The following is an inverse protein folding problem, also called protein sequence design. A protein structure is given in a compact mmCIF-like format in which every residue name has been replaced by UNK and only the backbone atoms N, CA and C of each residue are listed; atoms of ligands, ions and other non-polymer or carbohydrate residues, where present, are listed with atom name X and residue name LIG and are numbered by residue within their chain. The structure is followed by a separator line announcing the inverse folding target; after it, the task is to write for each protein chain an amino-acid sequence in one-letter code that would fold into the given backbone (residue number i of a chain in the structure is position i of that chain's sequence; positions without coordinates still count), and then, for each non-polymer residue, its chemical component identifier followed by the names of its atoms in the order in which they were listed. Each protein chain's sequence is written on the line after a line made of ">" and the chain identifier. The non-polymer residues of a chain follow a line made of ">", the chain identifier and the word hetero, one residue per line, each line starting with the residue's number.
data_IF_284995413793
#
_entry.id   IF_284995413793
#
_cell.length_a   1.000
_cell.length_b   1.000
_cell.length_c   1.000
_cell.angle_alpha   90.00
_cell.angle_beta   90.00
_cell.angle_gamma   90.00
#
_symmetry.space_group_name_H-M   'P 1'
#
loop_
_entity.id
_entity.type
_entity.pdbx_description
1 polymer ?
#
# COMPACT_ATOMS: atom_id res chain seq x y z
N UNK A 1 -66.18 17.22 -33.32
CA UNK A 1 -64.76 15.19 -33.05
C UNK A 1 -63.33 16.20 -33.95
N UNK A 2 -62.28 17.13 -32.74
CA UNK A 2 -61.13 17.40 -33.96
C UNK A 2 -60.42 16.78 -34.21
N UNK A 3 -59.99 16.65 -35.21
CA UNK A 3 -59.13 15.83 -35.79
C UNK A 3 -57.65 15.84 -34.98
N UNK A 4 -57.31 17.45 -34.74
CA UNK A 4 -56.03 17.74 -33.65
C UNK A 4 -55.84 16.92 -32.73
N UNK A 5 -57.21 16.22 -32.21
CA UNK A 5 -56.51 15.83 -30.52
C UNK A 5 -56.09 14.41 -30.62
N UNK A 6 -56.43 13.85 -31.71
CA UNK A 6 -56.00 12.19 -32.21
C UNK A 6 -54.48 12.16 -32.57
N UNK A 7 -53.79 13.00 -32.96
CA UNK A 7 -52.66 13.06 -33.50
C UNK A 7 -51.04 13.64 -32.13
N UNK A 8 -51.87 14.09 -31.50
CA UNK A 8 -51.00 14.30 -30.27
C UNK A 8 -51.20 13.06 -29.14
N UNK A 9 -51.84 12.49 -29.20
CA UNK A 9 -52.14 10.94 -28.24
C UNK A 9 -50.95 10.36 -28.77
N UNK A 10 -50.69 9.90 -29.85
CA UNK A 10 -49.63 8.84 -30.84
C UNK A 10 -47.94 9.42 -30.27
N UNK A 11 -47.87 10.73 -30.46
CA UNK A 11 -46.88 11.02 -30.43
C UNK A 11 -46.10 10.79 -29.03
N UNK A 12 -46.85 10.71 -28.06
CA UNK A 12 -47.00 11.26 -26.56
C UNK A 12 -46.40 9.59 -25.99
N UNK A 13 -46.57 7.97 -26.84
CA UNK A 13 -46.56 6.96 -26.74
C UNK A 13 -45.00 6.34 -27.48
N UNK A 14 -44.56 7.14 -28.10
CA UNK A 14 -43.63 6.67 -28.52
C UNK A 14 -42.14 7.58 -28.43
N UNK A 15 -42.17 8.51 -27.58
CA UNK A 15 -40.99 8.68 -27.15
C UNK A 15 -40.63 8.31 -25.74
N UNK A 16 -40.40 7.53 -24.92
CA UNK A 16 -40.08 6.63 -23.61
C UNK A 16 -39.17 5.40 -24.75
N UNK A 17 -39.13 4.91 -25.79
CA UNK A 17 -38.59 3.59 -26.59
C UNK A 17 -36.90 4.69 -26.83
N UNK A 18 -37.19 5.68 -27.56
CA UNK A 18 -35.82 6.13 -27.67
C UNK A 18 -34.72 6.65 -26.80
N UNK A 19 -35.59 7.40 -25.27
CA UNK A 19 -34.63 7.40 -24.67
C UNK A 19 -34.02 6.12 -23.43
N UNK A 20 -34.39 5.19 -23.90
CA UNK A 20 -34.14 3.27 -23.53
C UNK A 20 -32.72 3.41 -24.35
N UNK A 21 -32.51 3.66 -25.55
CA UNK A 21 -31.70 2.85 -26.16
C UNK A 21 -30.50 3.71 -26.41
N UNK A 22 -30.22 5.13 -25.85
CA UNK A 22 -29.22 5.88 -25.71
C UNK A 22 -28.87 5.73 -23.87
N UNK A 23 -29.36 4.72 -23.07
CA UNK A 23 -28.68 4.42 -22.07
C UNK A 23 -27.99 2.85 -21.94
N UNK A 24 -27.86 2.27 -23.57
CA UNK A 24 -26.98 0.99 -23.72
C UNK A 24 -25.84 1.92 -23.91
N UNK A 25 -25.14 2.76 -23.58
CA UNK A 25 -24.23 2.91 -24.26
C UNK A 25 -22.77 1.96 -24.23
N UNK A 26 -22.30 1.84 -25.24
CA UNK A 26 -21.20 1.42 -24.83
C UNK A 26 -19.89 1.24 -24.12
N UNK A 27 -19.95 0.24 -22.97
CA UNK A 27 -18.77 0.33 -22.22
C UNK A 27 -17.69 0.18 -22.62
N UNK A 28 -16.71 1.67 -22.84
CA UNK A 28 -15.61 2.18 -22.80
C UNK A 28 -14.42 1.32 -21.76
N UNK A 29 -13.34 0.99 -21.74
CA UNK A 29 -12.57 0.49 -20.98
C UNK A 29 -11.67 1.89 -20.38
N UNK A 30 -11.53 1.96 -19.48
CA UNK A 30 -10.79 2.96 -18.61
C UNK A 30 -9.53 2.94 -19.14
N UNK A 31 -8.72 4.41 -19.57
CA UNK A 31 -7.37 4.42 -19.90
C UNK A 31 -6.55 4.06 -18.21
N UNK A 32 -7.46 4.50 -17.19
CA UNK A 32 -6.06 4.79 -16.11
C UNK A 32 -7.15 3.93 -15.05
N UNK A 33 -7.47 2.29 -14.68
CA UNK A 33 -7.93 2.05 -14.05
C UNK A 33 -7.30 1.31 -12.69
N UNK A 34 -5.39 2.04 -12.63
CA UNK A 34 -4.72 1.95 -11.23
C UNK A 34 -5.19 3.03 -10.29
N UNK A 35 -5.76 4.16 -11.18
CA UNK A 35 -6.03 5.14 -10.02
C UNK A 35 -7.38 5.12 -9.30
N UNK A 36 -8.15 4.12 -9.37
CA UNK A 36 -9.39 3.29 -8.65
C UNK A 36 -8.82 2.62 -7.78
N UNK A 37 -8.05 1.86 -7.94
CA UNK A 37 -7.32 0.74 -7.06
C UNK A 37 -6.88 1.01 -5.71
N UNK A 38 -7.10 0.56 -4.33
CA UNK A 38 -7.60 1.23 -3.20
C UNK A 38 -5.45 0.73 -2.60
N UNK A 39 -5.22 -0.48 -3.37
CA UNK A 39 -4.27 -0.98 -2.86
C UNK A 39 -3.09 -0.14 -3.16
N UNK A 40 -3.14 0.68 -4.73
CA UNK A 40 -2.02 1.29 -5.08
C UNK A 40 -2.81 2.94 -4.46
N UNK A 41 -3.24 3.06 -4.46
CA UNK A 41 -3.55 4.46 -3.61
C UNK A 41 -2.63 4.75 -2.98
N UNK A 42 -2.91 3.51 -1.55
CA UNK A 42 -2.37 3.52 -0.51
C UNK A 42 -0.48 3.01 -0.26
N UNK A 43 -0.44 2.51 -1.39
CA UNK A 43 1.41 2.99 -1.66
C UNK A 43 1.56 3.58 -2.23
N UNK A 44 1.20 4.54 -3.07
CA UNK A 44 1.24 6.19 -3.69
C UNK A 44 1.24 6.63 -2.47
N UNK A 45 0.26 6.95 -1.43
CA UNK A 45 0.24 7.61 -0.31
C UNK A 45 2.12 7.08 0.72
N UNK A 46 2.21 6.27 1.19
CA UNK A 46 3.08 5.35 1.65
C UNK A 46 4.85 5.85 0.73
N UNK A 47 4.92 5.65 -0.41
CA UNK A 47 5.75 5.81 -0.97
C UNK A 47 5.77 7.60 -1.20
N UNK A 48 4.83 8.62 -0.99
CA UNK A 48 5.10 9.74 -0.87
C UNK A 48 5.23 10.33 0.68
N UNK A 49 4.86 9.69 1.63
CA UNK A 49 5.59 9.76 2.88
C UNK A 49 6.61 9.73 3.21
N UNK A 50 7.39 8.73 2.84
CA UNK A 50 8.95 8.31 2.95
C UNK A 50 9.35 9.13 2.03
N UNK A 51 9.51 9.75 0.70
CA UNK A 51 9.97 10.79 0.38
C UNK A 51 10.21 12.12 0.59
N UNK A 52 9.21 12.30 1.87
CA UNK A 52 9.32 13.56 2.59
C UNK A 52 10.21 13.04 3.80
N UNK A 53 10.24 12.16 4.34
CA UNK A 53 10.90 11.51 5.17
C UNK A 53 12.56 11.36 4.87
N UNK A 54 12.57 10.76 3.66
CA UNK A 54 13.87 11.19 3.07
C UNK A 54 14.93 12.34 3.00
N UNK A 55 14.08 13.46 2.75
CA UNK A 55 14.24 15.06 2.06
C UNK A 55 14.67 15.69 3.70
N UNK A 56 13.29 15.01 4.49
CA UNK A 56 13.78 15.61 6.11
C UNK A 56 15.35 15.36 6.79
N UNK A 57 15.17 13.85 6.19
CA UNK A 57 16.66 13.03 6.80
C UNK A 57 17.55 13.45 6.67
N UNK A 58 17.75 14.03 5.29
CA UNK A 58 18.98 14.23 4.57
C UNK A 58 19.37 15.76 4.66
N UNK A 59 18.19 16.85 5.13
CA UNK A 59 18.71 18.21 5.72
C UNK A 59 18.88 18.16 6.97
N UNK A 60 18.71 17.12 8.01
CA UNK A 60 18.99 16.98 9.49
C UNK A 60 20.74 16.35 9.48
N UNK A 61 20.93 15.50 8.35
CA UNK A 61 22.57 15.32 8.10
C UNK A 61 23.00 15.92 7.80
N UNK A 62 22.67 17.51 6.77
CA UNK A 62 23.69 18.53 6.54
C UNK A 62 23.76 19.62 7.82
N UNK A 63 22.38 19.62 8.57
CA UNK A 63 22.57 20.00 9.89
C UNK A 63 23.24 19.69 11.05
N UNK A 64 23.51 18.11 10.76
CA UNK A 64 24.60 17.58 11.96
C UNK A 64 25.43 17.49 11.33
N UNK A 65 26.49 17.63 10.08
CA UNK A 65 27.52 18.39 9.83
C UNK A 65 28.03 19.70 10.18
N UNK A 66 26.99 20.43 10.06
CA UNK A 66 27.29 22.39 10.84
C UNK A 66 27.89 22.14 11.84
N UNK A 67 26.84 20.97 12.91
CA UNK A 67 26.80 21.27 14.21
C UNK A 67 28.17 20.77 14.56
N UNK A 68 29.02 19.35 13.77
CA UNK A 68 29.75 18.86 14.25
C UNK A 68 31.29 19.85 13.71
N UNK A 69 31.16 20.70 12.64
CA UNK A 69 32.07 21.28 12.15
C UNK A 69 32.11 22.70 13.37
N UNK A 70 30.96 23.13 13.88
CA UNK A 70 31.30 24.02 15.26
C UNK A 70 31.71 23.05 16.41
N UNK A 71 31.85 21.63 16.67
CA UNK A 71 32.17 20.99 18.07
C UNK A 71 33.69 21.59 17.66
N UNK A 72 34.46 21.41 19.18
CA UNK A 72 35.70 21.86 19.35
C UNK A 72 36.56 20.30 18.44
N UNK A 73 38.07 20.66 18.70
CA UNK A 73 38.51 19.63 18.42
C UNK A 73 39.01 18.39 19.43
N UNK A 74 39.18 18.51 20.25
CA UNK A 74 38.60 17.44 21.16
C UNK A 74 37.48 17.19 22.44
N UNK A 75 36.62 16.19 22.49
CA UNK A 75 35.46 16.41 23.65
C UNK A 75 34.33 15.68 23.11
N UNK A 76 33.86 15.57 24.51
CA UNK A 76 32.15 14.61 24.48
C UNK A 76 31.89 15.01 23.26
N UNK A 77 31.09 16.53 23.13
CA UNK A 77 30.69 16.91 22.47
C UNK A 77 30.96 16.26 20.64
N UNK A 78 32.05 16.26 20.34
CA UNK A 78 32.70 15.85 18.90
C UNK A 78 31.70 14.09 18.77
N UNK A 79 32.08 13.41 19.95
CA UNK A 79 32.16 12.19 20.15
C UNK A 79 29.98 12.18 19.54
N UNK A 80 29.73 13.21 20.61
CA UNK A 80 28.28 13.37 20.15
C UNK A 80 27.95 13.53 18.84
N UNK A 81 28.40 14.60 18.42
CA UNK A 81 28.17 15.00 16.96
C UNK A 81 28.67 13.55 16.18
N UNK A 82 29.54 13.24 15.72
CA UNK A 82 29.45 12.03 15.34
C UNK A 82 28.61 10.66 15.44
N UNK A 83 27.93 10.22 16.32
CA UNK A 83 27.66 9.85 16.89
C UNK A 83 25.69 9.90 16.48
N UNK A 84 25.08 11.09 16.25
CA UNK A 84 23.92 11.62 15.69
C UNK A 84 24.10 11.77 13.74
N UNK A 85 25.32 11.60 13.49
CA UNK A 85 25.51 12.04 12.12
C UNK A 85 25.23 10.09 11.72
N UNK A 86 26.06 9.58 12.59
CA UNK A 86 26.16 8.09 12.58
C UNK A 86 24.47 7.70 12.40
N UNK A 87 24.03 7.95 13.17
CA UNK A 87 22.89 7.24 13.39
C UNK A 87 21.54 7.91 12.08
N UNK A 88 21.83 9.05 12.06
CA UNK A 88 21.47 9.87 11.12
C UNK A 88 21.32 9.02 9.63
N UNK A 89 22.53 9.04 9.13
CA UNK A 89 23.06 8.27 7.97
C UNK A 89 22.45 6.83 8.15
N UNK A 90 22.43 6.21 9.10
CA UNK A 90 21.83 4.88 9.19
C UNK A 90 20.34 4.64 8.69
N UNK A 91 19.52 5.79 9.86
CA UNK A 91 18.22 6.14 9.62
C UNK A 91 17.88 6.29 8.25
N UNK A 92 18.42 7.45 7.40
CA UNK A 92 18.45 7.83 5.82
C UNK A 92 18.63 6.38 4.94
N UNK A 93 19.88 5.89 5.25
CA UNK A 93 19.92 4.44 4.43
C UNK A 93 18.79 3.19 4.34
N UNK A 94 17.95 3.48 5.57
CA UNK A 94 16.86 2.26 5.54
C UNK A 94 15.72 2.91 4.85
N UNK A 95 15.39 4.26 5.35
CA UNK A 95 14.42 5.05 4.27
C UNK A 95 14.36 5.50 2.96
N UNK A 96 15.72 5.42 2.48
CA UNK A 96 15.57 4.81 1.39
C UNK A 96 15.63 3.95 0.32
N UNK A 97 16.18 2.74 1.10
CA UNK A 97 15.73 1.34 0.49
C UNK A 97 14.10 0.86 0.83
N UNK A 98 13.43 1.72 1.73
CA UNK A 98 11.64 1.63 1.52
C UNK A 98 11.30 1.98 0.97
N UNK A 99 11.53 3.65 0.90
CA UNK A 99 10.86 4.71 -0.71
C UNK A 99 11.28 3.50 -1.55
N UNK A 100 12.45 2.81 -1.89
CA UNK A 100 13.11 2.42 -3.41
C UNK A 100 12.15 0.84 -3.70
N UNK A 101 11.75 0.39 -2.36
CA UNK A 101 10.98 -1.37 -2.47
C UNK A 101 9.90 -0.52 -2.24
N UNK A 102 9.08 0.76 -1.94
CA UNK A 102 7.58 0.89 -1.96
C UNK A 102 7.33 1.18 -3.86
N UNK A 103 8.57 2.05 -3.85
CA UNK A 103 8.18 2.15 -5.49
C UNK A 103 7.91 1.36 -6.78
N UNK A 104 8.96 0.42 -6.97
CA UNK A 104 9.12 -0.73 -7.22
C UNK A 104 7.58 -1.44 -6.78
N UNK A 105 7.12 -1.87 -5.39
CA UNK A 105 5.63 -2.37 -5.67
C UNK A 105 4.76 -1.76 -5.57
N UNK A 106 4.70 -0.46 -6.28
CA UNK A 106 3.61 0.37 -6.49
C UNK A 106 3.83 0.27 -8.14
N UNK A 107 4.76 0.29 -8.77
CA UNK A 107 4.71 -0.21 -10.21
C UNK A 107 4.29 -1.25 -10.78
N UNK A 108 4.35 -2.54 -9.75
CA UNK A 108 4.24 -3.53 -10.05
C UNK A 108 2.57 -3.84 -10.22
N UNK A 109 2.18 -3.08 -8.56
CA UNK A 109 0.87 -2.94 -8.78
C UNK A 109 -0.19 -2.18 -9.36
N UNK A 110 0.41 -1.57 -10.71
CA UNK A 110 0.34 -0.77 -11.30
C UNK A 110 -0.01 -1.89 -12.47
N UNK A 111 0.80 -2.50 -13.02
CA UNK A 111 0.63 -3.22 -14.22
C UNK A 111 -0.44 -4.68 -13.87
N UNK A 112 -0.33 -5.11 -12.22
CA UNK A 112 -1.24 -5.94 -12.34
C UNK A 112 -2.55 -5.80 -12.25
N UNK A 113 -2.48 -4.26 -11.76
CA UNK A 113 -4.14 -3.84 -11.41
C UNK A 113 -4.84 -3.29 -13.58
N UNK A 114 -3.67 -2.68 -14.17
CA UNK A 114 -4.36 -3.05 -15.83
C UNK A 114 -4.42 -3.64 -16.08
N UNK A 115 -3.97 -5.05 -15.82
CA UNK A 115 -4.33 -6.60 -16.38
C UNK A 115 -5.37 -7.42 -15.64
N UNK A 116 -5.49 -7.35 -14.37
CA UNK A 116 -6.79 -7.47 -13.81
C UNK A 116 -7.98 -7.21 -14.16
N UNK A 117 -8.04 -5.71 -14.10
CA UNK A 117 -9.09 -4.93 -14.87
C UNK A 117 -9.56 -5.17 -16.26
N UNK A 118 -8.71 -5.36 -16.91
CA UNK A 118 -8.81 -5.66 -18.76
C UNK A 118 -10.06 -7.38 -18.15
N UNK A 119 -9.00 -8.05 -17.71
CA UNK A 119 -9.89 -9.80 -17.51
C UNK A 119 -11.58 -9.30 -16.87
N UNK A 120 -11.23 -8.59 -15.91
CA UNK A 120 -12.80 -8.50 -15.70
C UNK A 120 -13.61 -7.59 -15.84
N UNK A 121 -12.83 -6.25 -16.98
CA UNK A 121 -13.89 -6.05 -18.27
C UNK A 121 -14.59 -7.06 -18.92
N UNK A 122 -13.77 -7.57 -19.35
CA UNK A 122 -14.00 -8.32 -20.49
C UNK A 122 -14.98 -9.71 -20.26
N UNK A 123 -14.77 -10.24 -18.60
CA UNK A 123 -15.80 -10.51 -18.15
C UNK A 123 -17.31 -10.18 -17.79
N UNK A 124 -17.22 -9.00 -17.49
CA UNK A 124 -18.50 -7.90 -16.75
C UNK A 124 -18.43 -7.70 -15.49
N UNK A 125 -17.07 -8.62 -14.74
CA UNK A 125 -17.32 -8.94 -13.43
C UNK A 125 -16.83 -7.11 -12.54
N UNK A 126 -17.48 -7.07 -11.23
CA UNK A 126 -16.70 -5.83 -10.59
C UNK A 126 -14.91 -6.03 -10.36
N UNK A 127 -14.72 -4.85 -10.59
CA UNK A 127 -13.30 -4.68 -10.37
C UNK A 127 -13.02 -2.58 -9.92
N UNK A 128 -12.30 -3.06 -8.40
CA UNK A 128 -11.43 -4.00 -7.87
C UNK A 128 -12.04 -5.48 -7.17
N UNK A 129 -11.29 -6.83 -6.45
CA UNK A 129 -12.35 -7.03 -5.83
C UNK A 129 -11.78 -7.27 -4.21
N UNK A 130 -13.12 -6.65 -3.51
CA UNK A 130 -13.26 -6.34 -2.17
C UNK A 130 -12.58 -7.73 -0.72
N UNK A 131 -12.21 -8.69 -1.37
CA UNK A 131 -11.58 -9.79 -0.70
C UNK A 131 -9.80 -9.70 -0.92
N UNK A 132 -9.68 -9.43 -1.83
CA UNK A 132 -8.13 -8.91 -2.27
C UNK A 132 -8.02 -7.86 -1.13
N UNK A 133 -8.63 -7.15 -1.38
CA UNK A 133 -8.25 -5.69 -0.56
C UNK A 133 -8.62 -5.93 1.05
N UNK A 134 -9.16 -6.87 1.87
CA UNK A 134 -9.16 -7.25 3.10
C UNK A 134 -8.37 -7.95 3.56
N UNK A 135 -7.90 -8.98 2.64
CA UNK A 135 -6.41 -9.71 2.70
C UNK A 135 -5.15 -8.47 2.82
N UNK A 136 -5.15 -7.52 1.37
CA UNK A 136 -3.82 -6.92 1.80
C UNK A 136 -3.91 -6.21 3.48
N UNK A 137 -4.79 -5.40 3.50
CA UNK A 137 -5.23 -4.80 5.17
C UNK A 137 -4.90 -5.70 6.28
N UNK A 138 -5.09 -7.23 6.20
CA UNK A 138 -4.48 -8.18 7.35
C UNK A 138 -3.01 -8.30 7.16
N UNK A 139 -2.49 -8.30 5.85
CA UNK A 139 -0.99 -8.01 5.80
C UNK A 139 -0.13 -7.27 5.94
N UNK A 140 -0.86 -5.99 5.66
CA UNK A 140 -0.33 -4.38 6.41
C UNK A 140 -0.47 -4.57 8.38
N UNK A 141 -1.65 -4.64 8.42
CA UNK A 141 -1.54 -5.26 10.23
C UNK A 141 -0.56 -5.67 10.97
N UNK A 142 -0.56 -7.83 10.23
CA UNK A 142 0.24 -8.10 10.62
C UNK A 142 1.87 -7.83 10.39
N UNK A 143 2.31 -7.41 9.35
CA UNK A 143 3.33 -6.78 8.98
C UNK A 143 3.80 -5.24 10.15
N UNK A 144 3.02 -4.74 10.41
CA UNK A 144 3.20 -3.45 11.28
C UNK A 144 2.84 -3.64 12.88
N UNK A 145 2.43 -5.13 13.10
CA UNK A 145 2.65 -5.36 14.61
C UNK A 145 3.65 -5.92 15.26
N UNK A 146 3.56 -5.56 16.48
CA UNK A 146 5.12 -5.40 17.51
C UNK A 146 5.09 -6.80 17.34
N UNK A 147 6.28 -6.98 16.90
CA UNK A 147 7.23 -8.03 17.36
C UNK A 147 7.61 -8.49 18.92
N UNK A 148 7.09 -7.82 19.79
CA UNK A 148 7.90 -8.03 21.09
C UNK A 148 6.38 -9.07 21.51
N UNK A 149 6.72 -10.23 22.06
CA UNK A 149 5.96 -10.90 22.86
C UNK A 149 5.17 -10.17 24.13
N UNK A 150 3.99 -10.10 24.08
CA UNK A 150 3.53 -9.43 25.71
C UNK A 150 3.80 -10.32 26.63
N UNK A 151 4.10 -9.58 27.67
CA UNK A 151 5.17 -10.18 29.09
C UNK A 151 3.55 -10.85 29.77
N UNK A 152 2.77 -11.19 28.86
CA UNK A 152 1.63 -12.20 29.56
C UNK A 152 1.88 -13.69 29.29
N UNK A 153 2.40 -13.75 28.05
CA UNK A 153 3.03 -15.41 27.69
C UNK A 153 3.88 -15.79 28.35
N UNK A 154 3.71 -16.33 29.38
CA UNK A 154 4.71 -17.08 29.85
C UNK A 154 5.45 -17.63 29.12
N UNK A 155 6.68 -17.56 29.06
CA UNK A 155 7.83 -18.43 28.39
C UNK A 155 7.76 -20.35 28.64
N UNK A 156 6.99 -20.52 28.15
CA UNK A 156 7.13 -22.19 28.86
C UNK A 156 8.72 -22.41 28.56
N UNK A 157 9.83 -22.30 29.65
CA UNK A 157 11.16 -22.53 29.81
C UNK A 157 11.31 -23.91 29.85
N UNK A 158 10.29 -24.55 29.73
CA UNK A 158 10.36 -26.07 30.10
C UNK A 158 11.51 -26.67 28.87
N UNK A 159 12.26 -27.30 29.69
CA UNK A 159 13.29 -27.88 28.42
C UNK A 159 12.08 -29.32 28.11
N UNK A 160 12.55 -29.25 26.17
CA UNK A 160 11.70 -29.98 25.81
C UNK A 160 12.91 -31.47 26.26
N UNK A 161 12.08 -32.51 26.85
CA UNK A 161 12.93 -33.83 27.27
C UNK A 161 12.50 -34.94 25.67
N UNK A 162 12.43 -34.79 25.13
CA UNK A 162 12.14 -34.98 24.12
C UNK A 162 13.38 -35.54 23.31
N UNK A 163 14.00 -36.72 23.59
CA UNK A 163 14.46 -37.77 22.63
C UNK A 163 15.75 -38.73 23.21
N UNK A 164 16.32 -38.57 24.42
CA UNK A 164 17.05 -39.37 25.34
C UNK A 164 16.53 -41.06 25.21
N UNK A 165 15.17 -41.37 25.14
CA UNK A 165 14.24 -42.55 25.81
C UNK A 165 14.00 -43.23 24.94
N UNK A 166 13.89 -43.17 23.39
CA UNK A 166 13.77 -43.99 22.78
C UNK A 166 14.32 -45.25 22.12
N UNK A 167 15.88 -44.84 22.78
CA UNK A 167 17.15 -46.00 21.69
C UNK A 167 17.20 -46.74 23.15
N UNK A 168 16.51 -46.90 24.38
CA UNK A 168 16.84 -48.06 24.95
C UNK A 168 16.33 -49.27 25.18
N UNK A 169 15.09 -49.66 24.30
CA UNK A 169 14.16 -50.83 24.11
C UNK A 169 14.43 -51.76 23.08
N UNK A 170 15.58 -51.73 22.32
CA UNK A 170 16.30 -52.79 21.15
C UNK A 170 17.08 -53.09 21.48
N UNK A 171 17.83 -53.52 22.07
CA UNK A 171 18.66 -54.51 22.48
C UNK A 171 18.15 -56.24 23.53
#
# INVERSE_FOLDING_TARGET
>A
MNPFTMILRLTLMQTPFLLVTILFGCKKMDPNPELKDPIYKDLSSIHKELEKTVIELEKNLEENFKELDQAGADGMDLKVARKKITETRQKLRKSIQLRDYTKIRMERRRVEGRRSYRIAFEKGEEWPDPKEFQQYLTHKRLRDAPRVWPTRVTRQNTPIESSKTAEKEEE
#
